data_IF_903075958176
#
_entry.id   IF_903075958176
#
_cell.length_a   1.000
_cell.length_b   1.000
_cell.length_c   1.000
_cell.angle_alpha   90.00
_cell.angle_beta   90.00
_cell.angle_gamma   90.00
#
_symmetry.space_group_name_H-M   'P 1'
#
loop_
_entity.id
_entity.type
_entity.pdbx_description
1 polymer ?
#
# COMPACT_ATOMS: atom_id res chain seq x y z
N UNK A 1 10.17 -8.56 -77.28
CA UNK A 1 10.10 -10.23 -77.47
C UNK A 1 9.67 -10.60 -76.66
N UNK A 2 8.77 -11.87 -76.83
CA UNK A 2 8.03 -12.72 -75.85
C UNK A 2 8.97 -12.56 -74.37
N UNK A 3 10.55 -12.40 -74.24
CA UNK A 3 10.85 -12.75 -73.15
C UNK A 3 10.82 -11.25 -72.09
N UNK A 4 10.76 -10.32 -73.06
CA UNK A 4 10.43 -9.18 -72.20
C UNK A 4 8.69 -8.91 -71.44
N UNK A 5 8.02 -9.61 -72.28
CA UNK A 5 6.87 -9.49 -71.71
C UNK A 5 6.54 -10.51 -70.68
N UNK A 6 6.84 -11.32 -70.93
CA UNK A 6 7.37 -12.56 -69.88
C UNK A 6 7.92 -12.40 -68.05
N UNK A 7 8.86 -11.69 -68.48
CA UNK A 7 9.43 -10.84 -67.48
C UNK A 7 8.76 -9.77 -66.61
N UNK A 8 8.73 -8.35 -67.51
CA UNK A 8 6.86 -8.12 -66.68
C UNK A 8 6.09 -8.27 -65.93
N UNK A 9 5.37 -9.78 -66.73
CA UNK A 9 4.25 -10.53 -66.24
C UNK A 9 4.67 -10.80 -64.89
N UNK A 10 5.79 -11.25 -64.83
CA UNK A 10 6.79 -12.12 -63.03
C UNK A 10 6.98 -10.79 -62.26
N UNK A 11 7.12 -9.75 -62.77
CA UNK A 11 7.74 -8.83 -62.07
C UNK A 11 6.25 -8.24 -61.38
N UNK A 12 4.96 -8.38 -62.19
CA UNK A 12 3.96 -7.70 -61.21
C UNK A 12 3.36 -8.77 -60.79
N UNK A 13 3.41 -10.36 -60.76
CA UNK A 13 2.55 -10.90 -60.32
C UNK A 13 3.08 -11.18 -58.85
N UNK A 14 4.81 -11.12 -58.99
CA UNK A 14 5.66 -10.66 -57.44
C UNK A 14 5.16 -9.64 -56.40
N UNK A 15 4.73 -8.45 -57.25
CA UNK A 15 4.29 -7.50 -56.39
C UNK A 15 2.71 -7.42 -56.20
N UNK A 16 1.85 -8.39 -56.69
CA UNK A 16 0.42 -8.73 -56.37
C UNK A 16 1.10 -9.65 -54.79
N UNK A 17 1.50 -10.67 -55.29
CA UNK A 17 1.33 -11.99 -54.28
C UNK A 17 2.24 -10.53 -52.74
N UNK A 18 2.81 -9.56 -52.65
CA UNK A 18 3.53 -8.70 -51.79
C UNK A 18 2.60 -7.98 -51.22
N UNK A 19 1.65 -7.56 -51.95
CA UNK A 19 0.43 -6.39 -51.90
C UNK A 19 -0.74 -7.26 -51.02
N UNK A 20 -0.85 -8.66 -51.26
CA UNK A 20 -2.11 -9.48 -50.86
C UNK A 20 -1.37 -9.70 -49.25
N UNK A 21 0.13 -9.89 -49.26
CA UNK A 21 0.35 -10.58 -48.05
C UNK A 21 0.37 -9.45 -46.77
N UNK A 22 1.03 -8.54 -47.62
CA UNK A 22 0.55 -7.01 -46.43
C UNK A 22 -0.42 -6.30 -46.20
N UNK A 23 -1.72 -6.78 -47.41
CA UNK A 23 -2.94 -6.37 -46.77
C UNK A 23 -3.27 -7.50 -45.66
N UNK A 24 -3.41 -8.63 -45.82
CA UNK A 24 -3.45 -9.26 -44.99
C UNK A 24 -2.65 -9.33 -43.25
N UNK A 25 -1.68 -9.04 -43.07
CA UNK A 25 -0.51 -8.85 -42.37
C UNK A 25 -1.59 -7.35 -41.48
N UNK A 26 -1.98 -6.44 -42.14
CA UNK A 26 -2.28 -5.50 -41.64
C UNK A 26 -3.68 -5.58 -41.29
N UNK A 27 -4.60 -6.22 -41.72
CA UNK A 27 -5.89 -7.04 -41.27
C UNK A 27 -5.60 -7.66 -40.36
N UNK A 28 -5.00 -8.31 -39.86
CA UNK A 28 -4.02 -9.25 -38.69
C UNK A 28 -3.87 -8.28 -37.35
N UNK A 29 -3.28 -7.67 -37.94
CA UNK A 29 -2.64 -6.72 -36.84
C UNK A 29 -3.81 -5.61 -36.50
N UNK A 30 -5.16 -4.88 -37.06
CA UNK A 30 -5.78 -4.13 -37.11
C UNK A 30 -6.71 -5.22 -36.28
N UNK A 31 -6.89 -6.28 -35.98
CA UNK A 31 -8.15 -6.87 -35.84
C UNK A 31 -7.68 -8.11 -34.76
N UNK A 32 -6.83 -7.97 -33.61
CA UNK A 32 -6.47 -9.40 -32.83
C UNK A 32 -7.37 -10.36 -32.10
N UNK A 33 -8.65 -9.30 -32.03
CA UNK A 33 -9.93 -10.65 -31.37
C UNK A 33 -10.10 -11.61 -32.48
N UNK A 34 -9.49 -11.51 -33.73
CA UNK A 34 -10.20 -12.55 -34.75
C UNK A 34 -8.66 -13.62 -34.50
N UNK A 35 -9.71 -15.08 -34.47
CA UNK A 35 -8.75 -16.00 -34.67
C UNK A 35 -7.70 -16.12 -35.46
N UNK A 36 -6.61 -16.27 -35.07
CA UNK A 36 -5.56 -16.76 -35.57
C UNK A 36 -5.53 -18.17 -36.46
N UNK A 37 -5.52 -17.97 -37.74
CA UNK A 37 -5.29 -18.96 -38.63
C UNK A 37 -4.18 -19.85 -38.56
N UNK A 38 -4.48 -20.77 -37.76
CA UNK A 38 -3.25 -21.60 -38.11
C UNK A 38 -3.29 -23.04 -38.60
N UNK A 39 -2.26 -23.56 -39.62
CA UNK A 39 -1.94 -25.07 -40.01
C UNK A 39 -2.18 -25.86 -38.84
N UNK A 40 -2.57 -26.98 -39.15
CA UNK A 40 -2.78 -28.18 -38.36
C UNK A 40 -1.30 -29.01 -37.77
N UNK A 41 -0.23 -28.98 -38.98
CA UNK A 41 1.04 -28.97 -38.46
C UNK A 41 1.81 -28.08 -38.06
N UNK A 42 1.21 -26.87 -37.08
CA UNK A 42 2.35 -25.64 -37.22
C UNK A 42 1.92 -26.24 -35.02
N UNK A 43 2.93 -27.22 -34.74
CA UNK A 43 3.35 -27.32 -33.25
C UNK A 43 3.67 -26.12 -32.17
N UNK A 44 3.52 -25.73 -31.39
CA UNK A 44 3.62 -24.12 -30.88
C UNK A 44 5.23 -24.75 -29.88
N UNK A 45 6.17 -24.45 -30.10
CA UNK A 45 7.43 -24.30 -29.44
C UNK A 45 7.41 -23.53 -27.80
N UNK A 46 7.28 -24.26 -26.88
CA UNK A 46 7.23 -23.91 -25.44
C UNK A 46 8.75 -23.92 -25.01
N UNK A 47 8.57 -21.84 -25.17
CA UNK A 47 10.49 -21.66 -24.76
C UNK A 47 10.55 -21.65 -23.38
N UNK A 48 9.52 -21.31 -22.42
CA UNK A 48 9.40 -21.66 -20.24
C UNK A 48 9.90 -22.88 -20.13
N UNK A 49 9.45 -24.25 -20.88
CA UNK A 49 9.86 -25.31 -20.14
C UNK A 49 11.17 -26.28 -20.67
N UNK A 50 11.65 -25.41 -21.49
CA UNK A 50 12.51 -25.79 -22.63
C UNK A 50 13.88 -26.32 -21.49
N UNK A 51 14.75 -27.14 -21.81
CA UNK A 51 15.82 -27.81 -20.64
C UNK A 51 16.99 -26.75 -20.79
N UNK A 52 17.06 -25.47 -22.39
CA UNK A 52 18.01 -24.89 -22.13
C UNK A 52 17.04 -23.25 -21.36
N UNK A 53 16.21 -23.52 -21.19
CA UNK A 53 15.69 -21.97 -20.39
C UNK A 53 16.71 -22.20 -18.80
N UNK A 54 16.72 -20.75 -18.58
CA UNK A 54 16.92 -20.70 -17.34
C UNK A 54 16.34 -21.33 -16.56
N UNK A 55 17.30 -22.10 -15.61
CA UNK A 55 15.93 -22.18 -14.13
C UNK A 55 16.24 -21.37 -12.99
N UNK A 56 14.31 -21.14 -13.11
CA UNK A 56 14.35 -19.86 -12.21
C UNK A 56 14.19 -21.14 -10.65
N UNK A 57 14.85 -20.82 -9.61
CA UNK A 57 15.04 -21.68 -8.45
C UNK A 57 13.17 -21.09 -7.61
N UNK A 58 12.95 -22.21 -7.82
CA UNK A 58 11.44 -21.92 -7.14
C UNK A 58 11.79 -21.15 -5.69
N UNK A 59 12.42 -21.61 -5.41
CA UNK A 59 13.29 -20.74 -3.51
C UNK A 59 12.88 -19.85 -3.61
N UNK A 60 14.01 -18.80 -4.90
CA UNK A 60 13.87 -17.42 -4.65
C UNK A 60 12.49 -16.79 -4.98
N UNK A 61 11.68 -17.04 -5.69
CA UNK A 61 10.51 -17.16 -5.37
C UNK A 61 9.69 -16.42 -4.46
N UNK A 62 9.56 -17.68 -3.40
CA UNK A 62 9.38 -18.30 -2.96
C UNK A 62 9.77 -17.36 -1.25
N UNK A 63 11.05 -17.06 -1.58
CA UNK A 63 11.49 -15.83 -0.42
C UNK A 63 11.10 -14.81 -0.89
N UNK A 64 11.07 -13.97 -1.86
CA UNK A 64 10.31 -13.13 -2.49
C UNK A 64 9.21 -12.78 -1.92
N UNK A 65 8.05 -13.71 -1.91
CA UNK A 65 7.02 -13.99 -1.78
C UNK A 65 6.48 -14.08 -0.23
N UNK A 66 7.79 -14.29 0.64
CA UNK A 66 7.52 -14.28 1.48
C UNK A 66 7.68 -13.04 2.50
N UNK A 67 8.57 -12.39 1.86
CA UNK A 67 9.30 -10.89 2.60
C UNK A 67 8.32 -10.32 2.11
N UNK A 68 7.74 -10.03 0.64
CA UNK A 68 6.32 -9.38 0.33
C UNK A 68 5.21 -9.39 1.05
N UNK A 69 5.16 -11.37 1.69
CA UNK A 69 3.52 -11.12 3.00
C UNK A 69 3.73 -10.24 4.32
N UNK A 70 5.41 -10.43 4.57
CA UNK A 70 5.67 -10.05 6.13
C UNK A 70 5.54 -8.44 6.02
N UNK A 71 6.02 -7.72 4.96
CA UNK A 71 5.96 -6.24 4.83
C UNK A 71 4.38 -5.77 4.78
N UNK A 72 3.32 -6.63 3.37
CA UNK A 72 2.09 -6.41 3.68
C UNK A 72 1.23 -6.32 5.17
N UNK A 73 2.00 -7.27 6.17
CA UNK A 73 1.32 -7.07 7.26
C UNK A 73 1.61 -6.25 8.20
N UNK A 74 3.14 -5.89 8.20
CA UNK A 74 3.34 -4.39 8.92
C UNK A 74 2.74 -3.50 8.57
N UNK A 75 2.49 -3.06 7.15
CA UNK A 75 1.87 -2.01 6.45
C UNK A 75 0.74 -1.83 7.10
N UNK A 76 -0.20 -3.00 6.95
CA UNK A 76 -1.71 -3.13 7.17
C UNK A 76 -1.43 -2.80 8.90
N UNK A 77 -0.65 -3.90 9.57
CA UNK A 77 -0.34 -3.30 11.10
C UNK A 77 -0.47 -1.61 11.75
N UNK A 78 -0.04 -1.42 10.89
CA UNK A 78 0.38 0.35 10.88
C UNK A 78 -0.55 0.82 10.56
N UNK A 79 -1.44 1.10 9.12
CA UNK A 79 -2.76 1.59 8.77
C UNK A 79 -3.47 1.29 9.71
N UNK A 80 -3.83 0.41 10.28
CA UNK A 80 -4.58 0.21 11.15
C UNK A 80 -4.52 0.87 12.52
N UNK A 81 -3.18 0.80 12.90
CA UNK A 81 -2.67 1.68 14.18
C UNK A 81 -3.33 3.34 13.83
N UNK A 82 -2.76 3.67 12.68
CA UNK A 82 -3.11 5.40 12.46
C UNK A 82 -4.59 5.27 12.12
N UNK A 83 -5.15 4.41 11.76
CA UNK A 83 -6.56 5.05 11.15
C UNK A 83 -7.62 4.80 12.75
N UNK A 84 -7.37 3.85 13.96
CA UNK A 84 -7.89 3.45 14.65
C UNK A 84 -6.78 3.93 16.21
N UNK A 85 -6.49 5.11 16.76
CA UNK A 85 -6.24 5.26 17.75
C UNK A 85 -6.52 4.72 18.90
N UNK A 86 -7.88 4.99 18.90
CA UNK A 86 -8.68 4.38 20.03
C UNK A 86 -8.63 2.64 20.20
N UNK A 87 -7.60 2.24 19.53
CA UNK A 87 -7.51 0.84 19.81
C UNK A 87 -6.22 0.75 21.08
N UNK A 88 -6.65 0.09 22.09
CA UNK A 88 -5.84 -0.11 22.86
C UNK A 88 -4.43 -0.30 22.58
N UNK A 89 -2.99 0.24 22.82
CA UNK A 89 -1.86 -0.49 22.18
C UNK A 89 -1.78 -1.83 22.69
N UNK A 90 -1.23 -2.77 21.93
CA UNK A 90 -0.53 -3.98 22.09
C UNK A 90 0.78 -3.88 22.67
N UNK A 91 0.66 -4.63 23.49
CA UNK A 91 1.82 -4.24 24.55
C UNK A 91 1.82 -6.56 24.74
N UNK A 92 3.27 -6.72 25.15
CA UNK A 92 3.38 -8.11 25.45
C UNK A 92 3.39 -8.42 27.05
N UNK A 93 2.33 -9.36 27.66
CA UNK A 93 2.34 -9.64 28.92
C UNK A 93 3.39 -9.60 29.55
N UNK A 94 4.98 -10.12 29.16
CA UNK A 94 5.90 -10.32 29.89
C UNK A 94 6.34 -8.81 29.38
N UNK A 95 6.45 -7.47 29.10
CA UNK A 95 6.98 -6.46 29.32
C UNK A 95 6.66 -5.95 30.44
N UNK A 96 7.49 -6.06 31.23
CA UNK A 96 7.51 -5.89 32.55
C UNK A 96 8.35 -3.96 32.68
N UNK A 97 7.98 -2.89 32.89
CA UNK A 97 8.47 -1.68 33.02
C UNK A 97 9.29 -1.52 34.16
N UNK A 98 10.44 -0.77 34.52
CA UNK A 98 9.99 -0.31 35.90
C UNK A 98 9.68 1.25 35.98
N UNK A 99 8.74 0.99 36.72
CA UNK A 99 7.80 2.34 37.39
C UNK A 99 9.42 3.05 38.41
N UNK A 100 9.61 4.19 37.84
CA UNK A 100 10.55 5.33 38.63
C UNK A 100 9.77 6.27 39.47
N UNK A 101 8.61 6.45 39.34
CA UNK A 101 8.33 7.21 40.35
C UNK A 101 7.40 6.50 41.47
N UNK A 102 7.25 5.48 41.79
CA UNK A 102 7.00 4.81 42.90
C UNK A 102 8.41 3.73 43.48
N UNK A 103 9.78 4.13 42.55
CA UNK A 103 11.02 3.41 43.54
C UNK A 103 11.38 4.08 44.45
N UNK A 104 11.95 3.37 45.64
CA UNK A 104 12.27 3.60 47.22
C UNK A 104 12.92 4.62 47.03
N UNK A 105 14.13 4.90 46.27
CA UNK A 105 15.17 6.03 45.53
C UNK A 105 14.50 7.37 44.79
N UNK A 106 12.93 7.04 44.49
CA UNK A 106 12.54 8.30 43.67
C UNK A 106 12.29 10.02 45.02
N UNK A 107 12.83 10.52 44.84
CA UNK A 107 12.26 11.87 45.79
C UNK A 107 10.84 11.92 45.84
N UNK A 108 10.73 12.13 47.05
CA UNK A 108 9.37 12.97 47.41
C UNK A 108 9.12 14.26 46.57
N UNK A 109 8.03 13.99 45.89
CA UNK A 109 7.59 15.13 44.91
C UNK A 109 6.27 15.91 46.23
N UNK A 110 7.26 17.03 46.54
CA UNK A 110 6.50 17.69 47.88
C UNK A 110 5.08 18.18 47.12
N UNK A 111 4.05 17.58 47.09
CA UNK A 111 2.58 18.25 46.96
C UNK A 111 2.18 19.19 47.38
N UNK A 112 2.97 19.88 48.15
CA UNK A 112 2.77 21.26 49.32
C UNK A 112 3.05 22.04 48.45
N UNK A 113 3.55 22.36 47.36
CA UNK A 113 3.50 23.23 46.19
C UNK A 113 2.13 23.22 45.22
N UNK A 114 1.25 22.18 45.13
CA UNK A 114 0.12 22.07 44.59
C UNK A 114 -0.89 22.24 45.15
N UNK A 115 -0.77 21.81 46.42
CA UNK A 115 -1.66 21.99 47.43
C UNK A 115 -2.10 24.00 47.69
N UNK A 116 -0.78 24.30 48.65
CA UNK A 116 -0.66 25.72 48.25
C UNK A 116 -1.48 26.13 47.68
N UNK A 117 -1.13 25.98 46.39
CA UNK A 117 -1.81 26.91 45.29
C UNK A 117 -2.97 26.37 44.77
N UNK A 118 -3.82 24.99 45.29
CA UNK A 118 -4.91 24.35 45.09
C UNK A 118 -5.37 25.68 46.23
N UNK A 119 -4.92 25.40 47.20
CA UNK A 119 -6.09 26.15 48.08
C UNK A 119 -6.41 27.45 48.19
N UNK A 120 -5.52 28.26 47.84
CA UNK A 120 -5.68 29.66 47.36
C UNK A 120 -6.84 29.69 45.93
N UNK A 121 -6.53 29.18 45.42
CA UNK A 121 -7.37 29.27 44.04
C UNK A 121 -9.01 28.75 44.55
N UNK A 122 -9.46 28.32 45.90
CA UNK A 122 -10.57 27.65 46.07
C UNK A 122 -11.32 28.58 46.87
N UNK A 123 -10.04 29.61 47.59
CA UNK A 123 -10.79 30.74 48.67
C UNK A 123 -10.87 32.01 47.66
N UNK A 124 -10.35 32.17 47.17
CA UNK A 124 -10.35 33.23 46.09
C UNK A 124 -11.51 32.70 45.09
N UNK A 125 -12.23 31.43 44.43
CA UNK A 125 -12.89 31.07 44.26
C UNK A 125 -14.43 31.14 44.61
N UNK A 126 -14.30 30.72 46.06
CA UNK A 126 -15.38 30.94 46.86
C UNK A 126 -15.65 32.44 47.03
N UNK A 127 -15.13 33.86 48.12
CA UNK A 127 -14.80 35.22 47.52
C UNK A 127 -15.70 35.12 46.31
N UNK A 128 -15.26 35.10 45.24
CA UNK A 128 -15.84 34.89 43.56
C UNK A 128 -17.61 35.18 43.92
N UNK A 129 -17.32 33.91 44.50
CA UNK A 129 -18.95 33.37 44.23
C UNK A 129 -19.80 33.66 45.33
N UNK A 130 -19.33 34.50 46.21
CA UNK A 130 -20.23 35.32 47.22
C UNK A 130 -20.33 36.53 46.67
N UNK A 131 -19.27 36.94 46.06
CA UNK A 131 -19.16 38.80 45.86
C UNK A 131 -20.22 38.81 44.53
N UNK A 132 -20.61 37.60 43.31
CA UNK A 132 -21.48 37.44 42.76
C UNK A 132 -22.80 37.38 43.36
N UNK A 133 -23.22 36.50 44.20
CA UNK A 133 -24.42 36.59 45.03
C UNK A 133 -25.00 37.81 45.61
N UNK A 134 -24.19 38.14 46.19
CA UNK A 134 -24.25 39.41 46.82
C UNK A 134 -24.79 40.78 45.81
N UNK A 135 -24.26 40.51 44.64
CA UNK A 135 -24.38 41.41 43.66
C UNK A 135 -25.43 40.91 42.76
N UNK A 136 -25.89 39.81 42.52
CA UNK A 136 -26.91 39.52 41.89
C UNK A 136 -28.41 39.38 42.90
N UNK A 137 -28.17 39.42 44.25
CA UNK A 137 -29.03 39.90 45.63
C UNK A 137 -29.20 40.48 46.72
N UNK A 138 -28.91 42.03 45.89
CA UNK A 138 -28.83 42.91 46.73
C UNK A 138 -30.14 43.29 48.01
N UNK A 139 -30.56 42.63 47.92
CA UNK A 139 -31.89 42.27 48.95
C UNK A 139 -31.87 41.09 49.75
N UNK A 140 -30.76 40.73 50.11
CA UNK A 140 -30.37 39.41 50.84
C UNK A 140 -29.31 39.97 52.09
N UNK A 141 -29.65 39.79 53.23
CA UNK A 141 -28.77 40.30 54.04
C UNK A 141 -27.49 39.55 54.27
#
# INVERSE_FOLDING_TARGET
>A
GEYEEEDVDADRDDVLEDVLALKKLASDYAHPEKPAEVDATTFGRNYFNRASAPHIEEEDIDAERDDILEDMLALKKLATGYAHPEKPVEVDAAAFGRNYFSRPSAGEYEEEDVDADRDDVLEDVLALKKLASDYAHPEKP
#
